data_IF_657530612726
#
_entry.id   IF_657530612726
#
_cell.length_a   1.000
_cell.length_b   1.000
_cell.length_c   1.000
_cell.angle_alpha   90.00
_cell.angle_beta   90.00
_cell.angle_gamma   90.00
#
_symmetry.space_group_name_H-M   'P 1'
#
loop_
_entity.id
_entity.type
_entity.pdbx_description
1 polymer ?
#
# COMPACT_ATOMS: atom_id res chain seq x y z
N UNK A 1 1.91 2.25 0.78
CA UNK A 1 1.20 2.75 2.14
C UNK A 1 2.17 1.80 3.26
N UNK A 2 1.72 0.89 3.18
CA UNK A 2 2.41 -0.16 4.16
C UNK A 2 4.30 -0.01 4.49
N UNK A 3 5.04 0.24 3.24
CA UNK A 3 6.37 0.86 3.35
C UNK A 3 6.53 1.61 3.75
N UNK A 4 5.95 2.90 3.62
CA UNK A 4 6.01 4.38 4.06
C UNK A 4 5.88 4.33 5.57
N UNK A 5 4.85 3.48 6.04
CA UNK A 5 4.46 3.50 7.64
C UNK A 5 5.20 2.57 8.63
N UNK A 6 6.12 1.59 7.84
CA UNK A 6 6.91 0.51 8.48
C UNK A 6 8.35 1.60 8.74
N UNK A 7 9.05 2.31 7.19
CA UNK A 7 10.14 2.64 7.28
C UNK A 7 10.11 4.52 8.39
N UNK A 8 8.76 4.72 8.75
CA UNK A 8 8.43 6.17 9.37
C UNK A 8 8.82 5.37 10.76
N UNK A 9 8.31 4.21 11.11
CA UNK A 9 7.80 3.68 12.50
C UNK A 9 9.57 3.22 12.70
N UNK A 10 10.45 2.43 11.83
CA UNK A 10 11.87 2.09 12.02
C UNK A 10 12.03 3.60 12.32
N UNK A 11 12.51 4.96 11.57
CA UNK A 11 13.02 5.76 11.59
C UNK A 11 12.83 6.39 13.40
N UNK A 12 11.68 6.89 13.65
CA UNK A 12 11.70 7.06 14.91
C UNK A 12 11.84 6.46 15.85
N UNK A 13 11.82 5.03 15.57
CA UNK A 13 12.81 4.07 16.42
C UNK A 13 14.09 4.52 16.87
N UNK A 14 14.70 4.56 16.10
CA UNK A 14 16.31 5.01 15.79
C UNK A 14 16.26 6.05 16.39
N UNK A 15 15.29 7.09 16.74
CA UNK A 15 15.25 8.94 16.97
C UNK A 15 15.34 8.92 18.73
N UNK A 16 14.69 7.48 18.95
CA UNK A 16 14.85 7.19 20.30
C UNK A 16 13.19 7.71 20.68
N UNK A 17 12.65 7.76 19.80
CA UNK A 17 10.96 8.37 19.90
C UNK A 17 10.05 7.22 20.28
N UNK A 18 10.65 5.92 21.44
CA UNK A 18 9.83 5.09 21.00
C UNK A 18 8.15 4.88 21.37
N UNK A 19 7.98 5.96 22.10
CA UNK A 19 6.07 5.77 22.29
C UNK A 19 5.36 6.69 20.94
N UNK A 20 5.99 7.28 19.88
CA UNK A 20 5.60 7.65 18.98
C UNK A 20 5.65 6.25 17.72
N UNK A 21 6.85 6.20 17.52
CA UNK A 21 7.33 4.69 17.12
C UNK A 21 6.10 3.52 17.29
N UNK A 22 5.69 3.01 18.23
CA UNK A 22 4.41 2.58 18.78
C UNK A 22 3.21 2.90 18.47
N UNK A 23 2.89 4.43 18.46
CA UNK A 23 1.40 4.48 18.05
C UNK A 23 0.97 4.40 16.54
N UNK A 24 2.77 4.19 15.47
CA UNK A 24 2.64 4.36 14.13
C UNK A 24 2.13 2.90 13.87
N UNK A 25 2.97 1.88 14.90
CA UNK A 25 3.07 0.68 14.20
C UNK A 25 1.99 0.22 14.72
N UNK A 26 1.08 0.42 16.00
CA UNK A 26 0.01 -0.18 16.53
C UNK A 26 -0.97 0.42 15.52
N UNK A 27 -1.56 1.65 14.96
CA UNK A 27 -2.55 1.88 14.23
C UNK A 27 -2.46 1.37 12.60
N UNK A 28 -1.07 1.07 12.02
CA UNK A 28 -0.94 0.14 11.06
C UNK A 28 -1.20 -1.09 11.58
N UNK A 29 -0.66 -1.87 12.17
CA UNK A 29 -1.65 -2.91 12.86
C UNK A 29 -2.97 -3.20 12.42
N UNK A 30 -3.85 -2.02 13.36
CA UNK A 30 -5.16 -2.00 13.26
C UNK A 30 -5.65 -1.73 12.05
N UNK A 31 -5.10 -0.76 11.28
CA UNK A 31 -5.67 -1.12 9.37
C UNK A 31 -5.28 -2.17 8.89
N UNK A 32 -4.57 -2.89 9.11
CA UNK A 32 -4.30 -4.42 8.92
C UNK A 32 -5.39 -5.27 9.07
N UNK A 33 -5.76 -5.58 10.28
CA UNK A 33 -6.61 -6.27 10.98
C UNK A 33 -8.30 -5.97 10.44
N UNK A 34 -8.28 -4.70 10.01
CA UNK A 34 -9.52 -4.00 9.43
C UNK A 34 -9.77 -4.35 8.02
N UNK A 35 -8.38 -4.61 7.05
CA UNK A 35 -8.35 -4.63 5.75
C UNK A 35 -8.68 -6.53 5.95
N UNK A 36 -7.96 -7.34 6.79
CA UNK A 36 -8.54 -8.38 7.22
C UNK A 36 -9.63 -9.24 7.26
N UNK A 37 -10.19 -8.50 7.70
CA UNK A 37 -11.46 -8.45 8.57
C UNK A 37 -12.73 -7.76 7.60
N UNK A 38 -12.45 -7.04 6.92
CA UNK A 38 -13.86 -5.84 5.98
C UNK A 38 -13.41 -5.88 4.47
N UNK A 39 -12.27 -6.64 4.18
CA UNK A 39 -11.33 -6.31 2.92
C UNK A 39 -11.12 -5.40 2.52
N UNK A 40 -10.94 -4.12 2.69
CA UNK A 40 -10.67 -2.17 2.68
C UNK A 40 -9.44 -2.12 2.82
N UNK A 41 -8.65 -2.24 1.74
CA UNK A 41 -7.10 -2.18 1.12
C UNK A 41 -7.25 -0.53 1.17
N UNK A 42 -6.43 -0.05 2.03
CA UNK A 42 -6.32 1.78 1.94
C UNK A 42 -5.02 1.86 0.77
N UNK A 43 -4.24 0.80 0.66
CA UNK A 43 -3.33 1.00 -0.49
C UNK A 43 -4.31 0.84 -1.75
N UNK A 44 -5.18 -0.05 -2.18
CA UNK A 44 -6.00 -0.63 -3.18
C UNK A 44 -6.91 0.62 -3.32
N UNK A 45 -7.81 1.02 -2.30
CA UNK A 45 -8.25 2.09 -2.37
C UNK A 45 -7.74 3.69 -2.73
N UNK A 46 -6.53 3.89 -2.78
CA UNK A 46 -5.72 5.13 -2.90
C UNK A 46 -5.34 4.52 -4.35
N UNK A 47 -4.96 3.75 -4.86
CA UNK A 47 -4.76 3.30 -6.13
C UNK A 47 -5.93 3.38 -7.11
N UNK A 48 -7.11 2.86 -6.86
CA UNK A 48 -8.03 3.38 -7.41
C UNK A 48 -8.14 4.65 -7.45
N UNK A 49 -8.29 5.35 -6.42
CA UNK A 49 -8.10 7.08 -6.14
C UNK A 49 -7.48 7.54 -7.47
N UNK A 50 -6.25 7.31 -7.71
CA UNK A 50 -5.23 7.75 -8.37
C UNK A 50 -5.44 7.43 -9.58
N UNK A 51 -5.89 6.14 -10.01
CA UNK A 51 -6.47 5.86 -11.48
C UNK A 51 -7.77 7.08 -11.93
N UNK A 52 -8.56 7.31 -11.01
CA UNK A 52 -9.55 7.72 -11.44
C UNK A 52 -9.48 9.59 -11.30
N UNK A 53 -8.21 9.99 -10.70
CA UNK A 53 -8.03 11.50 -11.20
C UNK A 53 -6.83 11.46 -12.46
N UNK A 54 -6.53 10.30 -12.96
CA UNK A 54 -6.02 10.32 -14.34
C UNK A 54 -4.18 10.36 -13.91
N UNK A 55 -3.96 10.80 -12.87
CA UNK A 55 -2.41 10.39 -12.33
C UNK A 55 -1.66 9.42 -13.19
N UNK A 56 -2.34 8.20 -12.73
CA UNK A 56 -1.90 7.05 -13.69
C UNK A 56 -2.45 7.06 -15.13
N UNK A 57 -1.33 6.89 -15.93
CA UNK A 57 -1.78 6.73 -17.69
C UNK A 57 -2.31 5.43 -18.01
N UNK A 58 -3.48 5.47 -19.19
CA UNK A 58 -4.53 4.74 -19.40
C UNK A 58 -3.44 2.88 -19.90
N UNK A 59 -2.26 3.20 -20.21
CA UNK A 59 -1.20 2.04 -20.67
C UNK A 59 -0.87 0.95 -19.31
N UNK A 60 -0.84 1.61 -18.33
CA UNK A 60 -0.98 1.06 -17.19
C UNK A 60 -1.80 -0.10 -16.59
N UNK A 61 -3.02 0.37 -16.73
CA UNK A 61 -4.51 -0.28 -16.86
C UNK A 61 -4.49 -0.88 -18.08
N UNK A 62 -4.38 -0.69 -19.11
CA UNK A 62 -4.44 -1.78 -20.37
C UNK A 62 -3.00 -3.05 -19.51
N UNK A 63 -2.14 -2.63 -19.13
CA UNK A 63 -1.38 -3.05 -19.35
C UNK A 63 -1.55 -4.84 -17.77
N UNK A 64 -2.54 -4.02 -17.04
CA UNK A 64 -2.81 -4.62 -15.44
C UNK A 64 -3.51 -5.69 -15.97
N UNK A 65 -4.97 -4.95 -17.49
CA UNK A 65 -5.80 -5.70 -17.61
C UNK A 65 -5.74 -6.83 -18.26
N UNK A 66 -4.66 -6.52 -19.79
CA UNK A 66 -4.47 -8.00 -20.36
C UNK A 66 -3.19 -8.34 -19.71
N UNK A 67 -3.20 -8.86 -18.43
CA UNK A 67 -1.89 -9.74 -17.78
C UNK A 67 -1.37 -11.08 -18.94
N UNK A 68 -2.22 -11.27 -20.03
CA UNK A 68 -1.34 -12.33 -20.68
C UNK A 68 -0.24 -12.39 -21.36
N UNK A 69 -0.05 -10.93 -22.11
CA UNK A 69 1.60 -11.02 -22.82
C UNK A 69 2.63 -10.79 -21.20
N UNK A 70 2.82 -11.00 -20.31
CA UNK A 70 3.39 -11.42 -18.87
C UNK A 70 3.47 -12.75 -18.87
N UNK A 71 2.47 -12.96 -18.91
CA UNK A 71 2.18 -14.64 -18.20
C UNK A 71 3.14 -15.42 -19.30
N UNK A 72 2.75 -15.02 -20.50
CA UNK A 72 3.44 -16.04 -21.47
C UNK A 72 4.80 -15.65 -21.80
N UNK A 73 5.05 -14.86 -21.10
CA UNK A 73 7.19 -14.26 -21.00
C UNK A 73 7.68 -15.21 -20.15
N UNK A 74 6.89 -15.31 -19.12
CA UNK A 74 7.60 -15.74 -17.67
C UNK A 74 6.84 -17.56 -18.10
N UNK A 75 6.47 -18.16 -18.86
CA UNK A 75 5.98 -19.39 -18.94
C UNK A 75 7.27 -20.23 -20.10
#
# INVERSE_FOLDING_TARGET
IGAVFSVTGSALWLFDMHTASRVVIGMLACAASLEAFVGFCLGCAIFSRLMRWGVIPESICEDCNNISARLNAAQ
#
